data_IF_978558698465
#
_entry.id   IF_978558698465
#
_cell.length_a   1.000
_cell.length_b   1.000
_cell.length_c   1.000
_cell.angle_alpha   90.00
_cell.angle_beta   90.00
_cell.angle_gamma   90.00
#
_symmetry.space_group_name_H-M   'P 1'
#
loop_
_entity.id
_entity.type
_entity.pdbx_description
1 polymer ?
#
# COMPACT_ATOMS: atom_id res chain seq x y z
N UNK A 1 25.80 -34.23 -7.94
CA UNK A 1 24.77 -34.12 -8.35
C UNK A 1 23.78 -32.77 -7.79
N UNK A 2 24.06 -31.41 -8.68
CA UNK A 2 24.10 -30.08 -8.32
C UNK A 2 22.29 -29.71 -8.43
N UNK A 3 21.58 -30.62 -7.48
CA UNK A 3 20.45 -29.75 -7.62
C UNK A 3 20.22 -28.57 -7.25
N UNK A 4 19.32 -27.93 -8.42
CA UNK A 4 19.15 -26.36 -8.27
C UNK A 4 18.20 -26.30 -7.37
N UNK A 5 18.21 -25.21 -6.03
CA UNK A 5 17.95 -25.18 -4.91
C UNK A 5 16.31 -24.12 -5.40
N UNK A 6 16.39 -23.35 -6.33
CA UNK A 6 15.09 -22.65 -6.52
C UNK A 6 15.14 -22.19 -7.77
N UNK A 7 13.92 -22.79 -8.61
CA UNK A 7 13.92 -21.66 -9.80
C UNK A 7 12.72 -20.44 -10.03
N UNK A 8 13.38 -19.60 -10.42
CA UNK A 8 12.61 -18.55 -10.71
C UNK A 8 12.23 -18.13 -12.12
N UNK A 9 11.49 -18.05 -12.47
CA UNK A 9 10.52 -18.01 -14.11
C UNK A 9 9.78 -16.55 -14.11
N UNK A 10 10.03 -15.88 -15.37
CA UNK A 10 9.77 -15.04 -15.85
C UNK A 10 8.31 -15.44 -16.95
N UNK A 11 6.87 -14.91 -16.74
CA UNK A 11 5.81 -14.99 -17.43
C UNK A 11 5.96 -13.36 -18.25
N UNK A 12 4.75 -14.19 -19.60
CA UNK A 12 4.81 -12.66 -20.54
C UNK A 12 3.24 -12.72 -21.10
N UNK A 13 2.79 -13.81 -20.48
CA UNK A 13 1.31 -14.04 -20.31
C UNK A 13 0.65 -14.75 -19.97
N UNK A 14 -0.74 -14.89 -19.43
CA UNK A 14 -1.29 -15.72 -18.38
C UNK A 14 -1.18 -17.28 -18.53
N UNK A 15 -1.31 -17.59 -20.11
CA UNK A 15 -0.88 -19.03 -20.79
C UNK A 15 0.60 -19.78 -19.90
N UNK A 16 1.60 -18.65 -19.87
CA UNK A 16 3.03 -18.78 -19.87
C UNK A 16 3.23 -19.13 -18.82
N UNK A 17 2.41 -18.06 -17.41
CA UNK A 17 2.30 -17.57 -16.43
C UNK A 17 1.60 -19.71 -15.86
N UNK A 18 0.42 -19.92 -16.04
CA UNK A 18 0.11 -20.97 -15.75
C UNK A 18 0.84 -22.34 -15.98
N UNK A 19 1.34 -22.20 -17.28
CA UNK A 19 2.39 -23.16 -17.89
C UNK A 19 3.74 -23.02 -16.64
N UNK A 20 4.38 -22.07 -16.45
CA UNK A 20 5.34 -21.74 -15.53
C UNK A 20 5.55 -22.78 -14.38
N UNK A 21 4.43 -22.49 -13.56
CA UNK A 21 3.49 -23.13 -12.51
C UNK A 21 3.67 -24.26 -12.43
N UNK A 22 2.83 -24.91 -13.89
CA UNK A 22 2.55 -26.38 -13.58
C UNK A 22 3.91 -27.30 -13.99
N UNK A 23 4.85 -26.65 -14.31
CA UNK A 23 6.01 -27.50 -14.89
C UNK A 23 7.05 -27.48 -13.64
N UNK A 24 6.44 -26.64 -12.60
CA UNK A 24 7.10 -26.32 -10.75
C UNK A 24 8.27 -25.69 -11.21
N UNK A 25 8.00 -24.65 -11.39
CA UNK A 25 8.75 -23.07 -11.30
C UNK A 25 8.66 -23.02 -9.81
N UNK A 26 9.14 -22.81 -8.86
CA UNK A 26 9.24 -22.65 -7.35
C UNK A 26 8.74 -21.43 -7.20
N UNK A 27 9.27 -20.11 -8.57
CA UNK A 27 8.14 -18.69 -8.01
C UNK A 27 8.35 -18.34 -9.84
N UNK A 28 7.21 -17.37 -10.53
CA UNK A 28 6.85 -17.56 -11.45
C UNK A 28 6.39 -15.70 -11.35
N UNK A 29 6.82 -15.10 -11.92
CA UNK A 29 6.98 -13.49 -12.03
C UNK A 29 5.84 -13.26 -13.09
N UNK A 30 5.36 -11.93 -13.10
CA UNK A 30 4.62 -11.85 -14.42
C UNK A 30 4.69 -9.93 -13.95
N UNK A 31 6.11 -9.17 -14.12
CA UNK A 31 6.63 -7.43 -14.38
C UNK A 31 5.53 -7.05 -14.65
N UNK A 32 5.28 -7.06 -16.23
CA UNK A 32 4.03 -6.39 -16.68
C UNK A 32 2.64 -6.25 -16.24
N UNK A 33 2.40 -7.11 -15.37
CA UNK A 33 0.87 -7.15 -15.07
C UNK A 33 0.66 -6.63 -14.20
N UNK A 34 2.00 -6.98 -13.23
CA UNK A 34 2.31 -6.04 -11.75
C UNK A 34 2.53 -4.63 -11.82
N UNK A 35 2.90 -4.22 -12.47
CA UNK A 35 3.51 -2.47 -13.02
C UNK A 35 1.69 -2.52 -13.03
N UNK A 36 1.67 -2.79 -14.25
CA UNK A 36 -0.38 -2.62 -14.92
C UNK A 36 -1.28 -2.62 -13.97
N UNK A 37 -1.31 -3.43 -12.78
CA UNK A 37 -1.95 -3.01 -11.51
C UNK A 37 -1.94 -2.10 -10.79
N UNK A 38 -0.75 -1.42 -10.67
CA UNK A 38 -0.10 -0.84 -9.92
C UNK A 38 -0.33 0.38 -10.26
N UNK A 39 0.04 0.60 -11.41
CA UNK A 39 -0.62 2.08 -12.37
C UNK A 39 -1.97 2.22 -12.53
N UNK A 40 -2.65 0.96 -12.37
CA UNK A 40 -4.36 1.21 -12.42
C UNK A 40 -4.86 1.84 -11.19
N UNK A 41 -4.09 1.17 -9.88
CA UNK A 41 -4.25 1.67 -8.53
C UNK A 41 -3.86 3.09 -8.24
N UNK A 42 -2.88 3.32 -8.86
CA UNK A 42 -2.36 4.98 -8.82
C UNK A 42 -3.32 5.75 -9.55
N UNK A 43 -4.26 5.88 -10.87
CA UNK A 43 -4.96 6.29 -11.65
C UNK A 43 -6.14 6.82 -11.02
N UNK A 44 -6.55 5.13 -10.51
CA UNK A 44 -7.97 5.49 -9.29
C UNK A 44 -7.78 6.18 -7.51
N UNK A 45 -6.79 6.42 -7.90
CA UNK A 45 -6.50 6.77 -6.05
C UNK A 45 -5.44 7.74 -6.00
N UNK A 46 -5.47 8.92 -6.62
CA UNK A 46 -4.42 10.07 -6.87
C UNK A 46 -3.36 9.76 -5.55
N UNK A 47 -4.05 9.64 -4.22
CA UNK A 47 -3.12 9.94 -3.19
C UNK A 47 -2.37 9.14 -2.63
N UNK A 48 -2.22 7.88 -3.10
CA UNK A 48 -1.80 6.85 -3.20
C UNK A 48 -0.61 6.31 -3.91
N UNK A 49 0.38 6.68 -2.49
CA UNK A 49 2.07 6.09 -3.41
C UNK A 49 2.41 4.73 -3.20
N UNK A 50 2.55 4.49 -2.28
CA UNK A 50 2.67 2.85 -1.74
C UNK A 50 1.66 2.25 -1.23
N UNK A 51 1.33 1.01 -1.59
CA UNK A 51 0.57 -0.29 -0.74
C UNK A 51 1.41 -1.51 -0.38
N UNK A 52 1.46 -1.78 0.54
CA UNK A 52 1.80 -3.53 1.18
C UNK A 52 0.23 -3.98 1.60
N UNK A 53 0.32 -5.12 0.73
CA UNK A 53 -0.36 -5.99 0.77
C UNK A 53 -0.30 -6.52 1.94
N UNK A 54 -1.04 -7.20 2.89
CA UNK A 54 -0.97 -8.07 4.15
C UNK A 54 -1.17 -9.19 4.05
N UNK A 55 -2.69 -9.47 3.27
CA UNK A 55 -3.58 -10.23 3.26
C UNK A 55 -4.60 -10.08 2.06
N UNK A 56 -6.08 -10.76 1.61
CA UNK A 56 -6.78 -10.32 0.49
C UNK A 56 -7.44 -9.07 1.33
N UNK A 57 -7.77 -8.81 2.34
CA UNK A 57 -8.05 -7.65 3.25
C UNK A 57 -8.15 -6.56 3.49
N UNK A 58 -6.61 -7.00 3.76
CA UNK A 58 -5.92 -5.78 4.65
C UNK A 58 -4.78 -5.45 3.82
N UNK A 59 -3.98 -3.94 4.15
CA UNK A 59 -2.97 -3.36 3.63
C UNK A 59 -2.68 -2.49 4.72
N UNK A 60 -1.31 -2.05 4.62
CA UNK A 60 -0.22 -0.84 4.71
C UNK A 60 -0.24 -0.09 3.37
N UNK A 61 -0.47 1.36 3.92
CA UNK A 61 -0.81 1.85 2.56
C UNK A 61 0.13 3.78 3.00
N UNK A 62 0.63 4.01 2.18
CA UNK A 62 1.33 5.57 2.32
C UNK A 62 0.72 6.46 1.44
N UNK A 63 0.31 7.13 1.18
CA UNK A 63 -1.06 8.20 1.19
C UNK A 63 -0.33 9.51 1.67
N UNK A 64 -0.64 11.02 0.24
CA UNK A 64 -0.13 11.71 0.46
C UNK A 64 -1.34 12.31 1.74
N UNK A 65 -1.50 13.13 2.82
CA UNK A 65 -2.29 14.12 3.31
C UNK A 65 -3.68 14.65 2.82
N UNK A 66 -4.55 13.75 2.92
CA UNK A 66 -5.82 14.56 2.63
C UNK A 66 -6.27 15.77 2.44
N UNK A 67 -6.40 16.68 1.58
CA UNK A 67 -6.67 18.47 1.93
C UNK A 67 -7.81 18.50 2.97
N UNK A 68 -8.41 17.58 3.45
CA UNK A 68 -9.77 17.35 4.52
C UNK A 68 -9.07 17.40 5.48
N UNK A 69 -7.77 16.83 5.83
CA UNK A 69 -7.01 16.37 7.18
C UNK A 69 -6.08 17.51 7.25
N UNK A 70 -5.95 18.70 6.79
CA UNK A 70 -4.86 19.45 6.56
C UNK A 70 -5.43 20.18 7.93
N UNK A 71 -4.10 20.66 8.71
CA UNK A 71 -4.27 21.67 9.97
C UNK A 71 -5.20 20.93 10.92
N UNK A 72 -5.26 19.55 10.77
CA UNK A 72 -6.00 18.69 12.16
C UNK A 72 -5.08 17.82 12.60
N UNK A 73 -5.31 17.98 14.07
CA UNK A 73 -4.44 16.88 14.65
C UNK A 73 -4.61 15.43 14.57
N UNK A 74 -3.69 14.24 14.70
CA UNK A 74 -4.40 12.88 14.55
C UNK A 74 -5.13 12.56 15.55
N UNK A 75 -5.54 13.33 16.86
CA UNK A 75 -6.37 13.05 18.30
C UNK A 75 -7.56 13.54 17.69
N UNK A 76 -7.73 14.73 16.91
CA UNK A 76 -9.41 15.75 16.33
C UNK A 76 -9.66 14.29 14.98
N UNK A 77 -8.85 14.24 14.62
CA UNK A 77 -9.02 13.22 13.19
C UNK A 77 -9.84 11.79 13.49
N UNK A 78 -9.51 11.26 14.93
CA UNK A 78 -9.21 9.99 15.35
C UNK A 78 -9.64 8.63 14.30
N UNK A 79 -8.95 8.71 13.17
CA UNK A 79 -9.07 7.91 11.97
C UNK A 79 -9.40 6.48 12.82
N UNK A 80 -8.88 6.23 14.10
CA UNK A 80 -9.12 4.63 13.91
C UNK A 80 -10.78 4.79 14.53
N UNK A 81 -11.65 5.81 15.22
CA UNK A 81 -12.53 5.68 15.74
C UNK A 81 -13.80 6.08 14.47
N UNK A 82 -13.24 6.83 13.52
CA UNK A 82 -14.38 7.15 12.15
C UNK A 82 -14.04 6.11 11.26
N UNK A 83 -12.80 5.88 10.98
CA UNK A 83 -12.24 5.37 9.52
C UNK A 83 -11.67 3.83 9.94
N UNK A 84 -11.89 3.31 11.04
CA UNK A 84 -11.47 2.21 11.04
C UNK A 84 -10.07 2.02 10.76
N UNK A 85 -9.13 3.08 10.70
CA UNK A 85 -7.87 2.94 10.43
C UNK A 85 -6.94 3.49 11.60
N UNK A 86 -5.15 2.88 11.52
CA UNK A 86 -4.71 2.87 12.41
C UNK A 86 -3.57 3.86 11.60
N UNK A 87 -2.97 4.65 12.26
CA UNK A 87 -1.78 5.47 11.54
C UNK A 87 -0.81 4.90 12.28
N UNK A 88 0.81 4.73 11.67
CA UNK A 88 1.65 3.76 11.88
C UNK A 88 2.81 5.20 11.63
N UNK A 89 2.78 6.10 10.85
CA UNK A 89 3.72 6.96 10.86
C UNK A 89 3.00 8.11 9.89
N UNK A 90 3.66 9.36 9.96
CA UNK A 90 3.31 10.92 9.75
C UNK A 90 4.67 11.84 9.66
N UNK A 91 4.34 12.56 8.45
CA UNK A 91 5.40 13.50 8.27
C UNK A 91 5.82 14.12 6.95
N UNK A 92 6.97 14.37 7.12
CA UNK A 92 7.60 14.92 5.39
C UNK A 92 8.14 13.73 4.90
N UNK A 93 8.06 13.41 3.49
CA UNK A 93 8.85 12.25 2.75
C UNK A 93 10.19 12.26 3.26
N UNK A 94 10.75 10.84 3.62
CA UNK A 94 11.64 10.55 3.90
C UNK A 94 12.66 10.90 5.83
N UNK A 95 11.16 11.76 6.38
CA UNK A 95 11.30 12.28 7.47
C UNK A 95 9.99 12.19 8.77
N UNK A 96 9.27 10.53 8.25
CA UNK A 96 8.35 10.23 8.97
C UNK A 96 8.81 9.46 10.24
N UNK A 97 7.75 10.36 11.15
CA UNK A 97 7.89 9.86 12.63
C UNK A 97 7.09 8.54 12.85
N UNK A 98 7.85 8.01 13.24
CA UNK A 98 7.21 6.26 13.32
C UNK A 98 6.21 6.64 15.47
N UNK A 99 5.20 6.05 15.46
CA UNK A 99 3.69 5.97 16.06
C UNK A 99 3.74 7.73 16.71
N UNK A 100 3.42 8.51 15.84
CA UNK A 100 3.11 9.92 15.73
C UNK A 100 2.41 10.37 16.79
N UNK A 101 2.63 11.48 17.94
CA UNK A 101 1.75 11.37 19.01
C UNK A 101 0.16 12.38 18.13
N UNK A 102 -0.87 11.72 19.32
CA UNK A 102 -2.41 12.61 18.94
C UNK A 102 -2.22 14.02 18.38
N UNK A 103 -1.23 14.80 19.63
CA UNK A 103 -1.13 16.46 19.25
C UNK A 103 -0.20 16.70 17.50
N UNK A 104 0.18 15.37 17.14
CA UNK A 104 0.52 16.04 15.41
C UNK A 104 0.04 16.67 14.37
N UNK A 105 -0.04 17.72 14.39
CA UNK A 105 -0.61 18.82 13.24
C UNK A 105 -0.57 17.83 11.64
N UNK A 106 -1.14 17.46 10.70
CA UNK A 106 -0.72 17.63 9.32
C UNK A 106 -0.83 18.42 8.65
N UNK A 107 0.37 18.46 7.72
CA UNK A 107 0.60 19.60 7.01
C UNK A 107 0.02 18.69 5.74
N UNK A 108 -0.09 20.06 4.54
CA UNK A 108 -0.38 19.56 2.94
C UNK A 108 0.51 18.84 2.36
N UNK A 109 1.82 18.52 3.10
CA UNK A 109 2.92 18.49 1.87
C UNK A 109 3.27 17.52 2.70
N UNK A 110 2.88 16.54 3.77
CA UNK A 110 3.01 15.65 4.39
C UNK A 110 2.76 14.35 3.97
N UNK A 111 3.20 12.74 4.51
CA UNK A 111 2.56 11.53 4.18
C UNK A 111 1.89 11.27 5.64
N UNK A 112 0.99 10.43 5.59
CA UNK A 112 0.48 8.98 6.31
C UNK A 112 0.64 7.83 5.84
N UNK A 113 0.98 6.74 6.64
CA UNK A 113 1.65 5.33 6.78
C UNK A 113 0.39 4.96 7.37
N UNK A 114 -0.87 4.42 6.91
CA UNK A 114 -1.81 3.84 7.76
C UNK A 114 -2.12 2.38 7.28
N UNK A 115 -2.82 1.58 8.01
CA UNK A 115 -3.10 0.63 8.30
C UNK A 115 -4.35 0.39 8.59
N UNK A 116 -5.30 -0.49 7.93
CA UNK A 116 -6.52 -0.99 8.00
C UNK A 116 -6.68 -2.10 6.79
N UNK A 117 -8.42 -2.34 6.80
CA UNK A 117 -8.91 -2.76 5.80
C UNK A 117 -9.02 -2.44 4.58
N UNK A 118 -9.03 -3.20 3.26
CA UNK A 118 -8.80 -2.35 2.11
C UNK A 118 -10.25 -1.52 1.98
N UNK A 119 -11.20 -1.96 2.43
CA UNK A 119 -12.32 -1.28 2.28
C UNK A 119 -12.42 0.11 3.28
N UNK A 120 -11.85 -0.16 4.19
CA UNK A 120 -11.61 1.04 5.63
C UNK A 120 -10.71 2.12 4.73
N UNK A 121 -9.40 1.86 3.51
CA UNK A 121 -8.87 2.79 3.35
C UNK A 121 -9.11 3.02 2.21
N UNK A 122 -9.80 2.74 1.05
CA UNK A 122 -11.09 3.86 0.39
C UNK A 122 -12.05 4.15 0.62
N UNK A 123 -12.55 4.45 2.33
CA UNK A 123 -13.39 5.20 2.97
C UNK A 123 -12.50 6.89 3.17
N UNK A 124 -11.10 6.98 3.09
CA UNK A 124 -10.47 7.73 3.44
C UNK A 124 -10.57 8.89 2.39
N UNK A 125 -10.31 10.37 3.00
CA UNK A 125 -10.55 10.99 1.95
C UNK A 125 -9.48 11.54 0.41
N UNK A 126 -10.03 11.05 -0.63
CA UNK A 126 -8.91 10.88 -1.99
C UNK A 126 -8.56 9.52 -1.49
N UNK A 127 -8.89 9.17 -1.22
CA UNK A 127 -8.83 6.90 -1.33
C UNK A 127 -9.64 6.86 -2.57
#
# INVERSE_FOLDING_TARGET
>A
DTRVRQVIARATSDLHLKMLERVGADRVVFPSKMQGQRLGMELVRPNLLEQLRLDDSNSIEEIKVPGAFVGQSLGELNLRKHFKVSVLAAGPKGQLQVNPQASHLLQADELLVVMGSNEALRSLPGG
#
